data_IF_544789305981
#
_entry.id   IF_544789305981
#
_cell.length_a   1.000
_cell.length_b   1.000
_cell.length_c   1.000
_cell.angle_alpha   90.00
_cell.angle_beta   90.00
_cell.angle_gamma   90.00
#
_symmetry.space_group_name_H-M   'P 1'
#
loop_
_entity.id
_entity.type
_entity.pdbx_description
1 polymer ?
#
# COMPACT_ATOMS: atom_id res chain seq x y z
N UNK A 1 -24.94 0.60 -9.22
CA UNK A 1 -25.43 0.62 -7.67
C UNK A 1 -25.77 2.29 -8.00
N UNK A 2 -25.45 3.17 -8.06
CA UNK A 2 -25.37 4.40 -8.72
C UNK A 2 -26.68 4.93 -9.77
N UNK A 3 -26.61 4.50 -10.57
CA UNK A 3 -27.46 4.29 -11.65
C UNK A 3 -28.96 3.96 -10.48
N UNK A 4 -29.01 2.57 -10.72
CA UNK A 4 -30.20 2.17 -9.85
C UNK A 4 -31.02 3.53 -8.88
N UNK A 5 -30.09 3.52 -7.90
CA UNK A 5 -30.30 5.05 -6.69
C UNK A 5 -31.08 5.79 -7.68
N UNK A 6 -30.41 6.53 -8.66
CA UNK A 6 -31.13 7.89 -9.65
C UNK A 6 -32.45 7.50 -9.69
N UNK A 7 -32.30 6.29 -10.80
CA UNK A 7 -33.92 6.00 -11.45
C UNK A 7 -34.69 5.97 -10.07
N UNK A 8 -34.78 5.42 -9.11
CA UNK A 8 -35.49 5.12 -7.95
C UNK A 8 -35.79 6.55 -7.57
N UNK A 9 -35.03 7.53 -7.43
CA UNK A 9 -35.64 8.96 -6.41
C UNK A 9 -35.69 9.51 -7.91
N UNK A 10 -36.29 9.75 -9.13
CA UNK A 10 -36.97 9.45 -10.19
C UNK A 10 -38.77 9.44 -10.51
N UNK A 11 -38.78 8.11 -9.49
CA UNK A 11 -40.24 7.67 -9.12
C UNK A 11 -41.08 8.17 -8.45
N UNK A 12 -42.38 8.75 -8.90
CA UNK A 12 -43.44 9.11 -8.25
C UNK A 12 -44.38 8.36 -7.58
N UNK A 13 -43.93 7.06 -7.47
CA UNK A 13 -45.28 6.17 -7.20
C UNK A 13 -43.92 4.84 -7.00
N UNK A 14 -44.32 4.04 -5.56
CA UNK A 14 -43.81 3.36 -5.62
C UNK A 14 -43.45 2.02 -6.27
N UNK A 15 -41.87 0.95 -6.99
CA UNK A 15 -41.49 0.44 -7.45
C UNK A 15 -40.54 -0.65 -6.50
N UNK A 16 -40.46 -1.99 -6.94
CA UNK A 16 -39.67 -2.56 -7.00
C UNK A 16 -38.40 -2.55 -8.46
N UNK A 17 -37.18 -2.29 -7.70
CA UNK A 17 -36.37 -2.09 -8.18
C UNK A 17 -34.93 -3.35 -8.03
N UNK A 18 -34.73 -3.83 -9.12
CA UNK A 18 -34.10 -4.83 -8.85
C UNK A 18 -32.10 -4.52 -10.00
N UNK A 19 -31.33 -4.74 -9.41
CA UNK A 19 -29.63 -3.95 -10.11
C UNK A 19 -28.99 -5.47 -10.01
N UNK A 20 -28.37 -5.91 -10.84
CA UNK A 20 -26.89 -6.55 -10.77
C UNK A 20 -25.88 -6.12 -10.32
N UNK A 21 -25.21 -7.33 -9.78
CA UNK A 21 -23.99 -7.30 -8.93
C UNK A 21 -23.01 -8.10 -9.41
N UNK A 22 -22.16 -7.56 -10.52
CA UNK A 22 -21.44 -8.38 -11.91
C UNK A 22 -20.36 -9.21 -11.15
N UNK A 23 -19.33 -8.83 -10.41
CA UNK A 23 -18.32 -9.33 -9.50
C UNK A 23 -18.64 -9.21 -7.99
N UNK A 24 -17.49 -9.98 -7.64
CA UNK A 24 -17.32 -9.92 -6.10
C UNK A 24 -15.90 -8.83 -6.03
N UNK A 25 -15.64 -8.11 -4.75
CA UNK A 25 -14.71 -7.01 -4.35
C UNK A 25 -13.38 -7.41 -4.59
N UNK A 26 -13.06 -8.92 -4.31
CA UNK A 26 -11.70 -9.58 -4.21
C UNK A 26 -10.73 -8.96 -5.09
N UNK A 27 -10.95 -8.51 -6.63
CA UNK A 27 -9.93 -8.32 -7.88
C UNK A 27 -9.68 -6.30 -7.51
N UNK A 28 -10.42 -6.26 -6.30
CA UNK A 28 -10.33 -5.07 -6.53
C UNK A 28 -9.59 -4.38 -5.08
N UNK A 29 -9.15 -4.87 -4.45
CA UNK A 29 -8.67 -5.03 -2.53
C UNK A 29 -7.53 -4.24 -2.68
N UNK A 30 -6.73 -4.13 -3.87
CA UNK A 30 -5.70 -3.03 -4.38
C UNK A 30 -5.87 -2.07 -4.86
N UNK A 31 -7.36 -1.68 -5.11
CA UNK A 31 -7.66 -0.26 -6.12
C UNK A 31 -9.14 0.19 -4.87
N UNK A 32 -9.86 0.03 -5.27
CA UNK A 32 -11.10 0.81 -4.51
C UNK A 32 -11.31 0.90 -2.98
N UNK A 33 -10.68 -0.37 -2.44
CA UNK A 33 -10.53 -0.69 -0.84
C UNK A 33 -9.09 -0.76 -0.43
N UNK A 34 -8.10 0.42 -1.03
CA UNK A 34 -7.07 1.31 -0.63
C UNK A 34 -7.11 2.63 -0.69
N UNK A 35 -7.16 3.20 0.73
CA UNK A 35 -7.54 4.60 0.26
C UNK A 35 -6.55 5.42 -0.01
N UNK A 36 -5.48 4.78 -0.43
CA UNK A 36 -4.27 5.65 -0.96
C UNK A 36 -4.09 5.35 -2.67
N UNK A 37 -4.52 4.50 -3.12
CA UNK A 37 -5.60 4.33 -4.05
C UNK A 37 -6.46 5.31 -4.74
N UNK A 38 -7.36 5.20 -3.65
CA UNK A 38 -8.60 6.26 -3.52
C UNK A 38 -7.95 7.70 -3.92
N UNK A 39 -7.47 7.97 -3.07
CA UNK A 39 -6.62 9.18 -3.04
C UNK A 39 -6.01 10.23 -3.96
N UNK A 40 -5.05 8.97 -4.69
CA UNK A 40 -4.00 9.36 -5.84
C UNK A 40 -5.02 9.24 -7.12
N UNK A 41 -6.12 8.60 -6.90
CA UNK A 41 -7.20 8.81 -7.97
C UNK A 41 -8.25 10.23 -8.03
N UNK A 42 -7.89 10.68 -6.65
CA UNK A 42 -9.07 11.89 -6.32
C UNK A 42 -9.98 11.44 -5.99
N UNK A 43 -10.38 10.39 -5.54
CA UNK A 43 -11.57 9.98 -5.22
C UNK A 43 -11.82 9.84 -3.57
N UNK A 44 -10.86 10.24 -2.85
CA UNK A 44 -10.97 10.32 -1.19
C UNK A 44 -11.05 11.72 -0.66
N UNK A 45 -11.94 11.66 0.10
CA UNK A 45 -12.66 12.70 1.08
C UNK A 45 -11.18 13.12 1.41
N UNK A 46 -10.37 14.06 1.10
CA UNK A 46 -9.28 14.36 1.76
C UNK A 46 -9.62 16.32 2.42
N UNK A 47 -9.53 16.54 3.58
CA UNK A 47 -8.90 17.59 4.12
C UNK A 47 -7.74 18.42 3.21
N UNK A 48 -8.16 19.66 2.50
CA UNK A 48 -7.03 19.88 1.57
C UNK A 48 -6.28 21.30 2.78
N UNK A 49 -5.17 21.42 3.26
CA UNK A 49 -4.63 21.87 3.79
C UNK A 49 -3.76 23.60 2.92
N UNK A 50 -3.86 23.04 1.51
CA UNK A 50 -3.41 24.65 0.75
C UNK A 50 -1.54 24.50 0.75
N UNK A 51 -1.20 23.33 1.27
CA UNK A 51 0.65 23.73 1.43
C UNK A 51 1.03 22.11 0.85
N UNK A 52 2.49 22.18 1.59
CA UNK A 52 2.87 20.61 1.00
C UNK A 52 2.52 19.29 1.51
N UNK A 53 1.76 19.38 2.64
CA UNK A 53 0.95 18.21 3.38
C UNK A 53 0.18 17.73 2.19
N UNK A 54 -0.48 18.47 1.65
CA UNK A 54 -1.43 17.81 0.16
C UNK A 54 -1.15 16.97 -0.90
N UNK A 55 0.43 17.06 -0.18
CA UNK A 55 1.43 16.10 -1.58
C UNK A 55 1.85 14.71 -0.88
N UNK A 56 1.97 14.76 0.59
CA UNK A 56 2.88 13.61 1.09
C UNK A 56 1.19 12.81 1.34
N UNK A 57 1.27 11.97 0.44
CA UNK A 57 0.22 11.04 0.68
C UNK A 57 0.02 9.99 1.46
N UNK A 58 1.36 9.23 2.25
CA UNK A 58 2.31 8.32 3.19
C UNK A 58 2.15 9.49 4.39
N UNK A 59 1.98 9.46 5.02
CA UNK A 59 2.19 10.54 5.85
C UNK A 59 2.45 9.59 7.46
N UNK A 60 3.64 9.71 7.99
CA UNK A 60 4.03 9.10 9.10
C UNK A 60 2.88 9.65 10.05
N UNK A 61 2.93 10.83 10.33
CA UNK A 61 1.50 11.27 11.38
C UNK A 61 0.36 10.40 11.44
N UNK A 62 -0.28 9.93 10.28
CA UNK A 62 -1.12 9.35 10.46
C UNK A 62 -0.88 7.64 10.31
N UNK A 63 0.25 7.32 10.09
CA UNK A 63 0.49 5.94 10.71
C UNK A 63 0.31 5.29 9.24
N UNK A 64 0.64 6.42 8.22
CA UNK A 64 0.73 5.79 6.31
C UNK A 64 1.76 4.95 6.13
N UNK A 65 3.15 5.23 6.63
CA UNK A 65 4.37 5.26 6.46
C UNK A 65 4.48 3.27 6.29
N UNK A 66 4.81 2.86 5.33
CA UNK A 66 4.98 1.61 5.09
C UNK A 66 6.56 1.26 5.83
N UNK A 67 6.72 0.82 6.26
CA UNK A 67 8.58 0.56 7.33
C UNK A 67 8.59 -0.83 6.92
N UNK A 68 9.90 -1.28 7.97
CA UNK A 68 10.47 -2.66 8.32
C UNK A 68 10.76 -2.67 9.48
N UNK A 69 11.11 -3.55 10.17
CA UNK A 69 11.79 -4.02 11.09
C UNK A 69 13.26 -4.63 10.81
N UNK A 70 14.24 -4.62 11.77
CA UNK A 70 15.56 -4.92 11.32
C UNK A 70 15.80 -6.28 11.35
N UNK A 71 14.90 -7.12 12.11
CA UNK A 71 14.75 -8.26 12.38
C UNK A 71 13.83 -9.10 11.01
N UNK A 72 13.29 -8.68 10.21
CA UNK A 72 12.53 -8.46 9.26
C UNK A 72 13.10 -8.98 8.34
N UNK A 73 12.82 -10.50 7.34
CA UNK A 73 13.85 -10.69 6.11
C UNK A 73 13.50 -9.88 5.11
N UNK A 74 14.39 -9.68 4.76
CA UNK A 74 15.36 -8.92 2.75
C UNK A 74 13.99 -9.03 1.90
N UNK A 75 13.21 -11.00 2.40
CA UNK A 75 12.19 -11.17 1.36
C UNK A 75 11.38 -10.10 1.14
N UNK A 76 10.69 -10.21 2.95
CA UNK A 76 9.49 -9.40 2.96
C UNK A 76 9.55 -7.96 2.83
N UNK A 77 11.01 -7.37 3.57
CA UNK A 77 11.37 -5.96 2.55
C UNK A 77 10.83 -5.55 1.29
N UNK A 78 11.54 -6.62 0.50
CA UNK A 78 11.40 -6.39 -0.99
C UNK A 78 9.63 -6.76 -0.85
N UNK A 79 8.94 -7.80 -0.48
CA UNK A 79 7.71 -7.74 -0.55
C UNK A 79 6.55 -6.87 -0.58
N UNK A 80 7.03 -5.84 0.97
CA UNK A 80 6.40 -4.59 0.96
C UNK A 80 7.09 -3.41 0.15
N UNK A 81 7.99 -3.54 -0.59
CA UNK A 81 8.30 -2.11 -1.41
C UNK A 81 7.24 -2.77 -2.40
N UNK A 82 7.63 -3.59 -3.29
CA UNK A 82 6.62 -4.06 -4.24
C UNK A 82 4.88 -3.82 -3.93
N UNK A 83 4.58 -4.27 -3.10
CA UNK A 83 3.07 -4.08 -2.32
C UNK A 83 2.57 -2.27 -2.41
N UNK A 84 3.57 -1.76 -2.00
CA UNK A 84 3.12 -0.73 -1.88
C UNK A 84 3.85 0.48 -2.80
N UNK A 85 4.43 0.28 -3.96
CA UNK A 85 5.06 0.85 -5.30
C UNK A 85 6.36 1.36 -4.48
N UNK A 86 6.66 1.26 -3.51
CA UNK A 86 8.03 1.81 -3.52
C UNK A 86 9.46 1.44 -3.73
N UNK A 87 10.74 1.88 -3.66
CA UNK A 87 11.92 1.52 -3.55
C UNK A 87 12.57 1.56 -2.77
N UNK A 88 12.18 2.16 -1.20
CA UNK A 88 13.04 2.33 -0.45
C UNK A 88 12.05 2.40 1.14
N UNK A 89 12.48 1.13 2.18
CA UNK A 89 11.62 1.50 2.87
C UNK A 89 12.26 2.07 4.51
N UNK A 90 12.07 3.01 5.15
CA UNK A 90 12.19 3.19 6.61
C UNK A 90 12.89 1.79 7.44
N UNK A 91 13.35 1.81 7.86
CA UNK A 91 13.66 0.53 9.14
C UNK A 91 13.31 1.36 10.77
N UNK A 92 12.62 0.70 11.42
CA UNK A 92 11.83 1.16 12.42
C UNK A 92 12.23 0.13 13.63
N UNK A 93 12.80 0.25 14.84
CA UNK A 93 13.26 -0.46 16.02
C UNK A 93 12.09 -0.08 17.29
N UNK A 94 11.35 -0.63 18.01
CA UNK A 94 10.47 -0.19 18.96
C UNK A 94 10.38 1.36 18.40
N UNK A 95 9.60 1.65 17.70
CA UNK A 95 9.12 2.96 16.97
C UNK A 95 10.15 3.73 16.57
N UNK A 96 11.81 3.32 16.90
CA UNK A 96 12.71 4.83 15.96
C UNK A 96 13.04 4.71 15.13
N UNK A 97 13.20 5.47 14.37
CA UNK A 97 14.44 4.83 12.85
C UNK A 97 15.72 4.82 13.10
N UNK A 98 16.34 3.81 13.19
CA UNK A 98 17.42 3.09 13.24
C UNK A 98 18.03 3.04 11.66
N UNK A 99 17.48 3.22 10.55
CA UNK A 99 18.25 3.18 9.22
C UNK A 99 17.24 3.32 8.10
N UNK A 100 17.64 3.25 6.85
CA UNK A 100 16.71 3.13 5.64
C UNK A 100 17.13 2.00 4.77
N UNK A 101 16.71 0.91 4.18
CA UNK A 101 17.01 0.20 3.24
C UNK A 101 16.22 0.19 1.95
N UNK A 102 17.22 -0.28 0.56
CA UNK A 102 16.64 0.04 -0.83
C UNK A 102 16.94 -0.83 -1.46
N UNK A 103 16.17 -0.85 -2.58
CA UNK A 103 16.56 -2.15 -3.55
C UNK A 103 17.65 -2.36 -4.15
N UNK A 104 19.01 -1.67 -4.26
CA UNK A 104 20.30 -1.40 -3.97
C UNK A 104 20.50 -2.29 -3.51
N UNK A 105 20.89 -1.81 -1.82
CA UNK A 105 21.31 -2.83 -0.61
C UNK A 105 20.33 -4.26 -0.36
N UNK A 106 19.09 -4.38 -0.58
CA UNK A 106 18.52 -5.44 -1.23
C UNK A 106 19.51 -6.42 -2.20
N UNK A 107 19.57 -5.65 -3.30
CA UNK A 107 19.99 -6.72 -4.27
C UNK A 107 21.85 -7.06 -4.43
N UNK A 108 22.00 -5.81 -3.49
CA UNK A 108 23.70 -6.64 -3.32
C UNK A 108 23.87 -7.71 -1.98
N UNK A 109 22.97 -7.39 -1.70
CA UNK A 109 23.36 -8.99 -0.64
C UNK A 109 22.39 -9.74 -0.71
N UNK A 110 21.54 -9.91 -1.99
CA UNK A 110 21.56 -11.27 -2.18
C UNK A 110 22.06 -11.95 -3.41
N UNK A 111 22.48 -10.96 -3.99
CA UNK A 111 23.52 -11.50 -5.51
C UNK A 111 24.47 -12.92 -4.69
N UNK A 112 24.57 -13.55 -5.76
CA UNK A 112 25.32 -14.74 -5.92
C UNK A 112 24.92 -15.67 -6.33
N UNK A 113 25.26 -17.21 -5.79
CA UNK A 113 24.72 -18.30 -6.79
C UNK A 113 23.60 -18.91 -6.44
N UNK A 114 22.56 -19.59 -7.36
CA UNK A 114 21.13 -20.37 -7.39
C UNK A 114 21.17 -20.94 -6.24
N UNK A 115 22.09 -21.48 -5.49
CA UNK A 115 22.34 -22.88 -4.43
C UNK A 115 22.35 -21.76 -3.06
N UNK A 116 21.01 -22.19 -2.10
CA UNK A 116 21.44 -21.46 -1.19
C UNK A 116 20.77 -19.50 -1.12
N UNK A 117 20.37 -19.76 -2.11
CA UNK A 117 19.54 -18.10 -2.07
C UNK A 117 18.51 -17.87 -1.68
N UNK A 118 17.67 -18.60 -0.47
CA UNK A 118 16.92 -18.49 0.44
C UNK A 118 17.34 -17.95 1.55
N UNK A 119 18.47 -18.62 2.14
CA UNK A 119 19.29 -17.89 2.71
C UNK A 119 19.57 -16.90 3.31
N UNK A 120 19.95 -16.30 1.95
CA UNK A 120 20.12 -14.91 1.45
C UNK A 120 18.76 -13.76 1.72
N UNK A 121 17.96 -14.21 0.91
CA UNK A 121 16.80 -13.59 1.15
C UNK A 121 16.22 -13.66 2.28
N UNK A 122 16.41 -14.37 3.12
CA UNK A 122 15.88 -14.82 4.63
C UNK A 122 16.51 -14.02 5.82
N UNK A 123 18.02 -13.84 5.13
CA UNK A 123 18.51 -13.02 6.05
C UNK A 123 17.59 -11.60 6.80
N UNK A 124 18.27 -10.82 7.62
CA UNK A 124 17.58 -9.93 8.31
C UNK A 124 17.67 -8.60 7.48
N UNK A 125 17.20 -8.09 7.55
CA UNK A 125 17.11 -6.23 7.00
C UNK A 125 18.57 -5.38 7.76
N UNK A 126 18.66 -5.84 9.08
CA UNK A 126 19.92 -4.71 9.44
C UNK A 126 21.04 -5.79 8.88
N UNK A 127 21.17 -6.72 7.88
CA UNK A 127 22.62 -7.11 7.00
C UNK A 127 22.81 -6.24 5.54
N UNK A 128 21.69 -5.55 5.17
CA UNK A 128 21.40 -5.02 4.02
C UNK A 128 21.86 -3.50 4.26
N UNK A 129 21.28 -2.91 5.36
CA UNK A 129 21.55 -1.16 5.74
C UNK A 129 23.15 -0.89 6.17
#
# INVERSE_FOLDING_TARGET
LSAALRYCREQTVSKRVVTFVCDSGNKYLSKVFDDFWLAEQGLAEQEQHGDLRDLVMRSHRTGDTVWVGPEESLLNAYGRMRRSDVSQLPVLDNGKLVGIVDEGDILAKVDGPYDGRWDRFNGPVRTAM
#
